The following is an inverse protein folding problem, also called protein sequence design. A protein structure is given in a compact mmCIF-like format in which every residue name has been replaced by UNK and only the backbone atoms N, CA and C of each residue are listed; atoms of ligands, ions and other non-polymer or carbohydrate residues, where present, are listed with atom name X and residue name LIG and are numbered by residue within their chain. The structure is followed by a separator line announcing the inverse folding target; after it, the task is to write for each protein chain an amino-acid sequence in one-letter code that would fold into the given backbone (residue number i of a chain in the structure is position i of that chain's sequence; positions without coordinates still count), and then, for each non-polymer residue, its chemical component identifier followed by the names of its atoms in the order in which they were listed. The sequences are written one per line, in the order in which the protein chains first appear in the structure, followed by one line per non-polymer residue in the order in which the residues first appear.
data_IF_256475917598
#
_entry.id   IF_256475917598
#
_cell.length_a   1.000
_cell.length_b   1.000
_cell.length_c   1.000
_cell.angle_alpha   90.00
_cell.angle_beta   90.00
_cell.angle_gamma   90.00
#
_symmetry.space_group_name_H-M   'P 1'
#
loop_
_entity.id
_entity.type
_entity.pdbx_description
1 polymer ?
#
# COMPACT_ATOMS: atom_id res chain seq x y z
N UNK A 1 14.73 -13.32 8.94
CA UNK A 1 14.41 -12.51 10.13
C UNK A 1 15.81 -13.42 11.01
N UNK A 2 17.13 -12.51 11.38
CA UNK A 2 18.31 -13.02 12.01
C UNK A 2 17.72 -12.95 13.48
N UNK A 3 18.51 -14.38 13.97
CA UNK A 3 18.31 -14.56 15.77
C UNK A 3 19.88 -13.60 16.51
N UNK A 4 20.87 -12.89 15.78
CA UNK A 4 21.94 -12.85 16.33
C UNK A 4 22.03 -11.56 17.11
N UNK A 5 20.99 -10.63 16.66
CA UNK A 5 20.59 -9.72 17.97
C UNK A 5 19.60 -9.77 18.64
N UNK A 6 19.03 -10.98 18.67
CA UNK A 6 17.40 -11.14 19.42
C UNK A 6 17.34 -11.56 20.17
N UNK A 7 16.95 -10.41 21.27
CA UNK A 7 17.14 -11.31 22.60
C UNK A 7 16.11 -11.99 23.44
N UNK A 8 14.83 -12.45 22.29
CA UNK A 8 14.01 -13.40 23.01
C UNK A 8 14.18 -15.03 22.23
N UNK A 9 13.21 -15.74 22.78
CA UNK A 9 12.95 -16.98 21.85
C UNK A 9 13.16 -17.08 20.72
N UNK A 10 13.56 -18.41 20.25
CA UNK A 10 12.90 -18.07 18.73
C UNK A 10 11.19 -18.56 18.09
N UNK A 11 11.01 -19.04 19.55
CA UNK A 11 9.21 -18.77 19.86
C UNK A 11 8.69 -17.54 19.20
N UNK A 12 9.33 -16.75 19.54
CA UNK A 12 8.59 -14.90 19.90
C UNK A 12 9.25 -14.61 18.33
N UNK A 13 10.64 -14.81 17.71
CA UNK A 13 10.60 -14.24 16.67
C UNK A 13 9.82 -14.85 15.47
N UNK A 14 9.45 -16.27 15.67
CA UNK A 14 7.99 -17.02 15.27
C UNK A 14 6.97 -16.14 14.85
N UNK A 15 6.34 -15.79 16.03
CA UNK A 15 4.99 -15.28 16.29
C UNK A 15 5.53 -13.86 15.77
N UNK A 16 6.31 -12.98 15.67
CA UNK A 16 6.72 -11.29 15.45
C UNK A 16 6.54 -11.90 13.83
N UNK A 17 7.51 -12.99 13.22
CA UNK A 17 7.21 -12.96 12.09
C UNK A 17 6.21 -13.05 11.49
N UNK A 18 5.42 -14.05 11.68
CA UNK A 18 4.12 -14.06 11.37
C UNK A 18 2.88 -12.89 11.41
N UNK A 19 3.18 -12.52 12.53
CA UNK A 19 2.50 -10.81 12.48
C UNK A 19 3.04 -9.87 11.61
N UNK A 20 4.18 -10.02 11.11
CA UNK A 20 4.71 -8.94 10.22
C UNK A 20 3.90 -9.53 8.94
N UNK A 21 3.79 -10.81 8.73
CA UNK A 21 2.87 -11.33 7.58
C UNK A 21 1.93 -11.08 7.38
N UNK A 22 0.83 -11.03 8.94
CA UNK A 22 -0.39 -10.39 8.78
C UNK A 22 -0.50 -8.98 8.75
N UNK A 23 0.20 -7.98 9.14
CA UNK A 23 0.54 -6.50 8.76
C UNK A 23 0.20 -6.13 6.92
N UNK A 24 1.27 -7.39 6.63
CA UNK A 24 0.66 -7.69 5.30
C UNK A 24 -0.39 -7.48 4.49
N UNK A 25 -1.52 -8.41 4.79
CA UNK A 25 -2.45 -8.84 4.48
C UNK A 25 -3.56 -7.43 4.73
N UNK A 26 -3.24 -6.43 6.26
CA UNK A 26 -3.99 -5.42 5.99
C UNK A 26 -4.20 -4.64 4.96
N UNK A 27 -3.06 -4.82 4.44
CA UNK A 27 -2.58 -3.14 3.24
C UNK A 27 -3.81 -3.34 2.06
N UNK A 28 -3.86 -4.74 1.40
CA UNK A 28 -4.57 -4.96 0.38
C UNK A 28 -6.05 -4.22 0.69
N UNK A 29 -6.21 -4.63 1.71
CA UNK A 29 -7.83 -4.71 2.11
C UNK A 29 -8.15 -3.12 2.21
N UNK A 30 -7.22 -2.38 3.13
CA UNK A 30 -6.94 -0.60 3.65
C UNK A 30 -6.86 0.02 2.37
N UNK A 31 -6.18 -0.50 1.18
CA UNK A 31 -6.30 0.05 -0.46
C UNK A 31 -7.54 0.08 -0.91
N UNK A 32 -8.45 -1.55 -0.88
CA UNK A 32 -9.78 -1.08 -1.28
C UNK A 32 -10.63 -0.11 -0.50
N UNK A 33 -10.42 0.00 0.78
CA UNK A 33 -11.34 0.63 1.23
C UNK A 33 -10.90 2.16 1.12
N UNK A 34 -9.93 2.56 0.91
CA UNK A 34 -9.80 3.98 0.71
C UNK A 34 -10.37 4.29 -1.07
N UNK A 35 -10.19 3.22 -1.66
CA UNK A 35 -10.83 3.83 -2.97
C UNK A 35 -12.45 3.56 -2.85
N UNK A 36 -12.65 3.22 -2.05
CA UNK A 36 -14.78 2.88 -1.58
C UNK A 36 -14.85 4.09 -0.99
N UNK A 37 -14.09 4.51 -0.23
CA UNK A 37 -14.18 6.09 0.19
C UNK A 37 -14.43 7.16 -0.48
N UNK A 38 -13.06 7.21 -1.51
CA UNK A 38 -12.97 8.16 -2.69
C UNK A 38 -14.08 7.79 -3.19
N UNK A 39 -14.77 6.86 -3.94
CA UNK A 39 -15.65 6.80 -4.47
C UNK A 39 -16.75 7.62 -3.82
N UNK A 40 -17.35 7.20 -2.71
CA UNK A 40 -18.63 7.44 -1.81
C UNK A 40 -18.29 8.99 -1.97
N UNK A 41 -17.11 9.75 -1.55
CA UNK A 41 -17.20 11.30 -1.76
C UNK A 41 -17.21 11.89 -2.98
N UNK A 42 -17.08 10.74 -3.98
CA UNK A 42 -17.39 11.96 -5.26
C UNK A 42 -19.05 11.92 -5.56
N UNK A 43 -19.62 10.45 -5.50
CA UNK A 43 -20.78 10.02 -5.40
C UNK A 43 -21.65 11.62 -5.08
N UNK A 44 -21.24 11.94 -3.95
CA UNK A 44 -22.25 13.25 -3.00
C UNK A 44 -23.50 12.92 -2.52
N UNK A 45 -23.94 11.26 -2.52
CA UNK A 45 -25.44 11.17 -2.14
C UNK A 45 -25.40 10.90 -0.92
N UNK A 46 -24.15 11.37 -0.06
CA UNK A 46 -24.61 11.43 1.50
C UNK A 46 -23.92 10.36 1.92
N UNK A 47 -23.39 8.74 1.04
CA UNK A 47 -23.16 7.35 1.50
C UNK A 47 -21.78 7.83 2.21
N UNK A 48 -20.97 8.76 2.47
CA UNK A 48 -20.15 8.98 3.80
C UNK A 48 -20.47 8.69 4.58
N UNK A 49 -21.58 8.81 5.14
CA UNK A 49 -22.32 8.57 6.31
C UNK A 49 -22.15 7.47 6.77
N UNK A 50 -21.63 6.09 5.99
CA UNK A 50 -21.06 4.44 6.69
C UNK A 50 -19.89 4.66 6.81
N UNK A 51 -19.18 6.01 6.61
CA UNK A 51 -17.67 6.15 6.84
C UNK A 51 -17.65 6.92 8.43
N UNK A 52 -19.05 7.11 9.04
CA UNK A 52 -19.24 7.87 10.40
C UNK A 52 -19.53 6.85 11.37
N UNK A 53 -19.56 7.53 12.47
CA UNK A 53 -20.17 6.76 13.72
C UNK A 53 -19.75 5.22 14.03
N UNK A 54 -21.25 4.53 13.79
CA UNK A 54 -21.33 2.85 14.08
C UNK A 54 -20.83 1.81 12.76
N UNK A 55 -21.04 2.49 12.04
CA UNK A 55 -20.12 1.97 11.00
C UNK A 55 -18.84 2.17 10.91
N UNK A 56 -18.50 3.07 11.15
CA UNK A 56 -16.69 3.21 10.89
C UNK A 56 -16.01 2.16 11.55
N UNK A 57 -16.38 1.34 12.51
CA UNK A 57 -16.30 0.02 13.25
C UNK A 57 -16.27 -0.80 12.80
N UNK A 58 -16.92 -1.15 11.23
CA UNK A 58 -17.08 -2.24 10.72
C UNK A 58 -15.60 -1.83 9.91
N UNK A 59 -15.27 -0.57 9.20
CA UNK A 59 -14.66 -0.50 7.92
C UNK A 59 -12.41 -0.82 8.71
N UNK A 60 -13.13 -1.03 10.23
CA UNK A 60 -11.46 -1.29 10.52
C UNK A 60 -11.36 -2.59 11.15
N UNK A 61 -12.41 -3.18 11.64
CA UNK A 61 -13.01 -4.94 11.59
C UNK A 61 -12.46 -5.64 10.32
N UNK A 62 -12.39 -5.16 9.03
CA UNK A 62 -12.56 -5.75 7.69
C UNK A 62 -11.19 -6.28 7.57
N UNK A 63 -10.08 -4.71 7.55
CA UNK A 63 -8.44 -4.98 7.52
C UNK A 63 -8.17 -5.77 8.54
N UNK A 64 -8.62 -5.67 10.13
CA UNK A 64 -7.70 -6.65 10.67
C UNK A 64 -8.35 -8.32 10.65
N UNK A 65 -9.64 -8.41 10.10
CA UNK A 65 -9.85 -9.73 9.54
C UNK A 65 -8.89 -10.23 8.64
N UNK A 66 -8.59 -9.39 7.66
CA UNK A 66 -7.53 -10.03 6.49
C UNK A 66 -6.59 -9.87 7.32
N UNK A 67 -5.51 -9.54 7.84
CA UNK A 67 -4.30 -9.52 8.50
C UNK A 67 -4.68 -10.72 9.30
N UNK A 68 -5.74 -11.21 10.27
CA UNK A 68 -5.78 -12.47 10.45
C UNK A 68 -5.36 -13.05 9.93
N UNK A 69 -6.01 -13.43 8.76
CA UNK A 69 -6.09 -14.60 7.58
C UNK A 69 -4.78 -14.60 7.20
N UNK A 70 -3.43 -13.67 6.87
CA UNK A 70 -2.27 -13.82 6.59
C UNK A 70 -1.29 -14.31 7.83
N UNK A 71 -1.88 -13.63 9.00
CA UNK A 71 -0.89 -14.39 10.52
C UNK A 71 -1.72 -15.99 10.09
N UNK A 72 -2.44 -16.33 9.99
CA UNK A 72 -2.97 -17.69 10.20
C UNK A 72 -2.31 -18.73 9.13
N UNK A 73 -2.35 -18.03 7.61
CA UNK A 73 -1.99 -18.63 6.44
C UNK A 73 -0.18 -19.02 6.85
N UNK A 74 0.61 -17.98 7.50
CA UNK A 74 1.78 -17.95 8.18
C UNK A 74 2.19 -18.73 8.87
N UNK A 75 1.44 -18.81 9.62
CA UNK A 75 1.57 -19.52 11.19
C UNK A 75 1.31 -20.84 11.13
N UNK A 76 0.32 -21.39 10.37
CA UNK A 76 -0.39 -22.86 9.92
C UNK A 76 0.40 -23.28 8.48
N UNK A 77 0.87 -22.58 7.60
CA UNK A 77 1.18 -23.70 6.39
C UNK A 77 2.78 -23.02 6.02
N UNK A 78 3.04 -21.88 6.21
CA UNK A 78 4.41 -21.68 5.41
C UNK A 78 5.38 -21.62 6.97
N UNK A 79 5.33 -21.51 8.30
CA UNK A 79 6.12 -21.77 9.38
C UNK A 79 7.32 -22.76 8.99
N UNK A 80 8.31 -22.23 9.64
CA UNK A 80 10.01 -23.09 9.56
C UNK A 80 9.37 -24.50 10.18
N UNK A 81 9.92 -25.10 8.97
CA UNK A 81 9.89 -26.85 9.06
C UNK A 81 11.43 -27.21 8.69
N UNK A 82 11.95 -28.60 8.95
CA UNK A 82 13.23 -28.77 8.61
C UNK A 82 12.97 -29.16 7.07
N UNK A 83 12.72 -29.88 6.62
CA UNK A 83 12.15 -30.02 4.89
C UNK A 83 12.60 -28.77 4.35
N UNK A 84 12.11 -27.61 4.16
CA UNK A 84 11.87 -26.17 3.68
C UNK A 84 13.34 -26.03 4.59
N UNK A 85 13.54 -25.67 5.72
CA UNK A 85 14.92 -25.17 5.85
C UNK A 85 15.87 -25.59 5.38
N UNK A 86 16.54 -27.26 5.19
CA UNK A 86 17.11 -27.94 4.00
C UNK A 86 17.23 -27.20 2.54
N UNK A 87 15.85 -27.43 2.14
CA UNK A 87 15.72 -26.51 0.82
C UNK A 87 16.07 -25.24 0.45
N UNK A 88 15.70 -24.18 1.48
CA UNK A 88 16.48 -22.80 1.66
C UNK A 88 17.61 -22.81 2.23
N UNK A 89 18.32 -23.67 2.72
CA UNK A 89 19.80 -23.65 3.53
C UNK A 89 20.47 -22.48 2.29
N UNK A 90 21.09 -23.39 0.92
CA UNK A 90 22.00 -22.80 0.28
C UNK A 90 22.04 -21.41 0.42
N UNK A 91 20.53 -20.88 -0.55
CA UNK A 91 19.94 -19.79 -0.81
C UNK A 91 19.95 -18.76 0.02
N UNK A 92 20.24 -19.13 1.27
CA UNK A 92 20.19 -18.07 2.63
C UNK A 92 21.54 -17.76 2.66
N UNK A 93 22.18 -18.85 2.93
CA UNK A 93 23.63 -19.09 3.35
C UNK A 93 24.20 -18.00 2.14
N UNK A 94 24.13 -18.24 0.64
CA UNK A 94 24.47 -17.38 -0.55
C UNK A 94 24.33 -16.12 -0.40
N UNK A 95 22.76 -15.53 -0.14
CA UNK A 95 22.43 -14.27 -0.23
C UNK A 95 22.46 -13.23 0.99
N UNK A 96 22.54 -13.82 2.21
CA UNK A 96 22.55 -13.31 3.35
C UNK A 96 23.51 -13.51 4.06
N UNK A 97 24.61 -14.68 4.15
CA UNK A 97 25.41 -15.00 4.76
C UNK A 97 24.71 -15.07 6.27
N UNK A 98 23.55 -16.04 6.61
CA UNK A 98 23.08 -16.22 7.34
C UNK A 98 23.14 -17.95 7.58
N UNK A 99 23.51 -19.10 8.52
CA UNK A 99 22.93 -19.59 8.88
C UNK A 99 21.66 -19.79 9.67
N UNK A 100 21.19 -21.36 9.05
CA UNK A 100 19.65 -21.45 9.40
C UNK A 100 19.17 -21.67 10.75
N UNK A 101 20.17 -22.00 12.05
CA UNK A 101 20.25 -21.98 12.99
C UNK A 101 20.08 -20.70 13.73
N UNK A 102 20.52 -19.56 13.01
CA UNK A 102 20.54 -18.54 13.84
C UNK A 102 19.71 -16.98 12.95
N UNK A 103 18.22 -18.19 11.73
CA UNK A 103 17.05 -17.64 11.38
C UNK A 103 15.85 -18.10 11.78
N UNK A 104 14.74 -17.26 11.48
CA UNK A 104 13.55 -17.45 11.97
C UNK A 104 13.42 -16.79 10.06
N UNK A 105 11.93 -17.76 9.46
CA UNK A 105 11.78 -17.21 8.15
C UNK A 105 10.27 -18.04 8.21
N UNK A 106 9.82 -17.50 7.34
CA UNK A 106 8.18 -18.30 6.48
C UNK A 106 8.42 -18.17 5.19
N UNK A 107 7.93 -19.48 4.44
CA UNK A 107 8.37 -19.91 3.33
C UNK A 107 7.36 -21.21 2.83
N UNK A 108 6.81 -20.85 1.55
CA UNK A 108 6.26 -21.69 0.49
C UNK A 108 7.24 -23.08 -0.38
N UNK A 109 7.02 -24.18 0.59
CA UNK A 109 7.66 -24.93 -0.70
C UNK A 109 6.28 -25.91 -1.08
N UNK A 110 6.03 -25.31 -2.55
CA UNK A 110 4.86 -26.30 -3.06
C UNK A 110 5.23 -27.83 -3.55
N UNK A 111 6.56 -28.20 -3.52
CA UNK A 111 7.47 -29.43 -3.99
C UNK A 111 7.97 -30.12 -3.23
N UNK A 112 7.69 -30.48 -1.71
CA UNK A 112 8.54 -31.15 -1.10
C UNK A 112 8.93 -32.41 -1.28
N UNK A 113 9.84 -32.67 -1.81
CA UNK A 113 10.11 -34.40 -1.82
C UNK A 113 9.76 -35.18 -0.63
N UNK A 114 9.27 -36.36 -1.24
CA UNK A 114 8.50 -37.71 -0.20
C UNK A 114 9.98 -38.75 -0.16
N UNK A 115 9.53 -39.73 0.77
CA UNK A 115 10.86 -40.75 1.36
C UNK A 115 11.29 -41.16 0.56
N UNK A 116 10.98 -41.47 -0.78
CA UNK A 116 11.91 -41.93 -2.34
C UNK A 116 12.55 -40.32 -3.04
N UNK A 117 12.44 -39.27 -2.42
CA UNK A 117 12.94 -38.15 -2.80
C UNK A 117 12.24 -37.69 -4.09
N UNK A 118 10.89 -38.28 -4.51
CA UNK A 118 10.22 -37.64 -5.60
C UNK A 118 9.97 -35.62 -5.01
N UNK A 119 9.48 -34.99 -5.76
CA UNK A 119 9.02 -34.18 -5.53
C UNK A 119 7.27 -34.06 -6.02
N UNK A 120 6.18 -34.43 -4.81
CA UNK A 120 4.90 -33.80 -5.04
C UNK A 120 4.39 -32.55 -4.74
N UNK A 121 3.45 -32.27 -5.47
CA UNK A 121 2.57 -30.99 -4.76
C UNK A 121 2.09 -31.32 -3.32
N UNK A 122 2.42 -30.73 -2.50
CA UNK A 122 1.83 -30.11 -1.18
C UNK A 122 0.20 -29.33 -1.38
N UNK A 123 -0.42 -30.43 -1.14
CA UNK A 123 -2.12 -29.86 -0.95
C UNK A 123 -2.45 -29.09 -0.31
N UNK A 124 -1.47 -28.73 1.21
CA UNK A 124 -2.07 -28.13 2.71
C UNK A 124 -1.50 -26.68 1.49
N UNK A 125 -0.06 -26.59 0.73
CA UNK A 125 0.25 -25.20 0.54
C UNK A 125 -0.66 -25.02 -1.02
N UNK A 126 -0.80 -26.15 -1.60
CA UNK A 126 -1.75 -25.38 -3.14
C UNK A 126 -2.74 -24.77 -2.39
N UNK A 127 -3.72 -25.37 -1.43
CA UNK A 127 -5.21 -24.93 -0.30
C UNK A 127 -4.84 -23.04 0.14
N UNK A 128 -3.58 -23.28 0.30
CA UNK A 128 -3.19 -21.85 1.26
C UNK A 128 -2.79 -21.00 -0.09
N UNK A 129 -1.94 -20.97 -1.24
CA UNK A 129 -2.07 -20.28 -1.64
C UNK A 129 -2.83 -19.63 -2.66
N UNK A 130 -4.03 -20.91 -2.49
CA UNK A 130 -5.49 -20.61 -3.45
C UNK A 130 -6.12 -19.55 -1.93
N UNK A 131 -6.14 -19.61 -1.04
CA UNK A 131 -6.37 -18.38 0.43
C UNK A 131 -5.90 -17.29 -0.05
N UNK A 132 -4.75 -17.61 -0.18
CA UNK A 132 -3.38 -16.09 -0.15
C UNK A 132 -4.49 -15.50 -1.59
N UNK A 133 -4.32 -16.39 -2.74
CA UNK A 133 -4.66 -15.69 -4.51
C UNK A 133 -6.34 -14.82 -3.77
N UNK A 134 -7.46 -15.44 -3.33
CA UNK A 134 -8.53 -14.58 -3.55
C UNK A 134 -8.31 -13.68 -2.53
N UNK A 135 -7.52 -13.55 -1.16
CA UNK A 135 -7.11 -12.71 -0.39
C UNK A 135 -6.39 -11.25 -1.05
N UNK A 136 -5.86 -11.46 -2.13
CA UNK A 136 -5.37 -10.19 -3.32
C UNK A 136 -6.52 -10.20 -4.30
N UNK A 137 -6.90 -11.25 -4.51
CA UNK A 137 -7.81 -10.76 -5.97
C UNK A 137 -8.82 -10.06 -5.75
N UNK A 138 -10.02 -9.98 -4.10
CA UNK A 138 -10.95 -9.55 -3.89
C UNK A 138 -10.72 -7.70 -3.67
N UNK A 139 -9.53 -7.21 -2.92
CA UNK A 139 -9.23 -6.04 -2.70
C UNK A 139 -8.93 -5.23 -4.15
N UNK A 140 -8.28 -6.28 -4.93
CA UNK A 140 -7.66 -5.71 -6.47
C UNK A 140 -9.21 -5.69 -7.15
N UNK A 141 -9.64 -6.30 -7.35
CA UNK A 141 -10.98 -6.40 -7.78
C UNK A 141 -12.03 -4.90 -7.60
N UNK A 142 -12.36 -4.63 -6.14
CA UNK A 142 -12.71 -3.88 -5.62
C UNK A 142 -12.03 -2.53 -5.81
N UNK A 143 -10.66 -2.55 -5.89
CA UNK A 143 -10.07 -0.97 -6.39
C UNK A 143 -10.47 -0.77 -7.95
N UNK A 144 -10.23 -1.80 -8.89
CA UNK A 144 -10.61 -1.36 -10.33
C UNK A 144 -12.01 -1.10 -10.67
N UNK A 145 -12.88 -2.30 -9.98
CA UNK A 145 -14.43 -1.45 -9.87
C UNK A 145 -14.59 -0.51 -9.46
N UNK A 146 -13.99 0.32 -8.69
CA UNK A 146 -14.56 1.41 -7.90
C UNK A 146 -13.63 2.75 -8.35
N UNK A 147 -12.19 2.12 -9.24
CA UNK A 147 -11.86 2.92 -9.48
C UNK A 147 -12.35 3.57 -11.08
N UNK A 148 -12.74 2.29 -11.91
CA UNK A 148 -13.85 2.77 -12.77
C UNK A 148 -14.78 3.34 -12.65
N UNK A 149 -15.65 3.03 -11.89
CA UNK A 149 -17.05 3.96 -11.17
C UNK A 149 -16.56 5.16 -10.87
N UNK A 150 -15.58 5.43 -10.09
CA UNK A 150 -15.04 6.99 -9.61
C UNK A 150 -14.60 7.49 -10.89
N UNK A 151 -13.79 7.68 -11.89
CA UNK A 151 -13.69 7.42 -13.52
C UNK A 151 -15.01 8.45 -13.95
N UNK A 152 -15.84 7.12 -13.82
CA UNK A 152 -17.25 7.68 -14.71
C UNK A 152 -17.88 8.49 -13.98
N UNK A 153 -18.25 8.49 -12.82
CA UNK A 153 -18.46 10.03 -12.04
C UNK A 153 -17.86 11.22 -11.82
N UNK A 154 -16.64 11.56 -11.94
CA UNK A 154 -16.17 12.91 -12.13
C UNK A 154 -16.23 13.32 -13.90
N UNK A 155 -16.21 11.99 -14.72
CA UNK A 155 -16.20 12.68 -16.23
C UNK A 155 -17.90 13.36 -16.87
N UNK A 156 -19.23 12.91 -15.16
CA UNK A 156 -19.94 13.04 -15.78
C UNK A 156 -20.79 14.55 -15.04
N UNK A 157 -19.60 14.54 -14.13
CA UNK A 157 -19.77 15.35 -13.29
C UNK A 157 -19.00 17.14 -13.97
N UNK A 158 -17.88 16.55 -14.72
CA UNK A 158 -17.64 17.31 -15.44
C UNK A 158 -18.41 18.05 -16.67
N UNK A 159 -19.68 17.50 -17.17
CA UNK A 159 -20.08 17.61 -18.53
C UNK A 159 -21.24 18.72 -17.99
N UNK A 160 -21.87 18.17 -16.53
CA UNK A 160 -23.13 18.90 -16.29
C UNK A 160 -23.02 20.28 -15.55
N UNK A 161 -21.75 21.30 -16.29
CA UNK A 161 -21.95 22.32 -16.29
C UNK A 161 -21.45 22.77 -14.16
N UNK A 162 -20.38 22.30 -13.32
CA UNK A 162 -20.14 22.80 -12.40
C UNK A 162 -19.96 24.18 -12.33
N UNK A 163 -19.53 25.09 -11.72
CA UNK A 163 -18.74 26.54 -11.60
C UNK A 163 -17.32 26.18 -11.81
N UNK A 164 -16.69 26.89 -12.37
CA UNK A 164 -15.51 27.03 -13.05
C UNK A 164 -14.37 26.45 -12.21
N UNK A 165 -14.56 26.63 -11.15
CA UNK A 165 -13.70 26.58 -9.96
C UNK A 165 -13.63 24.69 -9.65
N UNK A 166 -15.06 24.47 -9.51
CA UNK A 166 -15.01 22.72 -9.12
C UNK A 166 -14.83 22.31 -10.09
N UNK A 167 -15.44 22.83 -11.61
CA UNK A 167 -14.93 21.92 -12.69
C UNK A 167 -13.03 21.93 -12.78
N UNK A 168 -12.58 22.80 -12.48
CA UNK A 168 -11.33 22.83 -12.05
C UNK A 168 -10.45 21.71 -11.04
N UNK A 169 -10.39 21.95 -10.31
CA UNK A 169 -10.37 20.94 -8.94
C UNK A 169 -10.83 19.53 -9.15
N UNK A 170 -12.28 19.39 -9.99
CA UNK A 170 -12.07 17.76 -10.45
C UNK A 170 -11.64 17.11 -11.31
N UNK A 171 -11.43 18.09 -12.34
CA UNK A 171 -10.44 17.70 -13.44
C UNK A 171 -8.93 17.54 -12.70
N UNK A 172 -8.44 17.85 -11.99
CA UNK A 172 -7.27 17.65 -11.07
C UNK A 172 -7.19 16.30 -10.15
N UNK A 173 -8.37 16.86 -9.50
CA UNK A 173 -8.62 15.09 -9.08
C UNK A 173 -8.73 14.32 -10.14
N UNK A 174 -9.19 14.38 -10.68
CA UNK A 174 -9.14 12.95 -11.80
C UNK A 174 -7.98 12.69 -12.28
N UNK A 175 -7.35 13.64 -13.02
CA UNK A 175 -5.68 13.24 -13.28
C UNK A 175 -4.86 12.81 -11.96
N UNK A 176 -5.17 12.97 -11.05
CA UNK A 176 -4.19 12.10 -9.39
C UNK A 176 -5.06 11.19 -9.51
N UNK A 177 -5.92 10.85 -9.46
CA UNK A 177 -6.94 9.37 -9.27
C UNK A 177 -6.25 8.35 -10.45
N UNK A 178 -6.47 9.04 -11.45
CA UNK A 178 -5.94 7.90 -12.33
C UNK A 178 -4.80 7.24 -12.01
N UNK A 179 -3.77 8.27 -11.79
CA UNK A 179 -2.29 8.22 -11.49
C UNK A 179 -2.32 7.09 -10.60
N UNK A 180 -3.06 7.53 -9.52
CA UNK A 180 -3.41 6.65 -8.17
C UNK A 180 -3.55 5.16 -8.02
N UNK A 181 -4.91 4.93 -9.56
CA UNK A 181 -5.00 3.89 -9.92
C UNK A 181 -4.03 2.51 -10.47
N UNK A 182 -3.00 3.42 -11.35
CA UNK A 182 -1.55 2.47 -11.25
C UNK A 182 -1.22 2.12 -10.38
N UNK A 183 -0.58 3.11 -9.51
CA UNK A 183 0.35 3.23 -8.54
C UNK A 183 0.31 1.30 -7.97
N UNK A 184 -0.16 1.49 -6.99
CA UNK A 184 -0.74 -0.36 -6.62
C UNK A 184 -0.77 -1.47 -7.15
N UNK A 185 -0.98 -1.16 -8.72
CA UNK A 185 -1.30 -1.76 -9.37
C UNK A 185 0.14 -2.37 -9.92
N UNK A 186 1.19 -1.36 -10.01
CA UNK A 186 2.51 -1.90 -10.61
C UNK A 186 3.36 -2.33 -9.43
N UNK A 187 2.93 -1.22 -8.42
CA UNK A 187 4.14 -1.08 -7.20
C UNK A 187 3.78 -2.52 -5.66
N UNK A 188 2.38 -2.79 -5.93
CA UNK A 188 2.19 -3.67 -5.47
C UNK A 188 1.52 -5.27 -6.24
N UNK A 189 0.50 -5.02 -6.08
CA UNK A 189 -0.58 -6.01 -6.31
C UNK A 189 0.41 -6.87 -7.56
N UNK A 190 0.80 -6.75 -8.70
CA UNK A 190 1.60 -7.03 -10.10
C UNK A 190 2.85 -7.68 -9.21
N UNK A 191 3.61 -7.34 -8.62
CA UNK A 191 4.76 -7.60 -7.87
C UNK A 191 4.83 -8.74 -7.24
N UNK A 192 3.65 -8.55 -6.02
CA UNK A 192 3.33 -9.37 -5.05
C UNK A 192 2.29 -10.31 -5.84
N UNK A 193 1.69 -10.90 -6.53
CA UNK A 193 1.07 -11.41 -7.28
C UNK A 193 1.99 -12.86 -8.14
N UNK A 194 2.95 -12.08 -8.85
CA UNK A 194 4.17 -12.85 -9.50
C UNK A 194 4.88 -13.53 -8.59
N UNK A 195 5.40 -12.40 -7.41
CA UNK A 195 6.02 -13.11 -6.56
C UNK A 195 5.75 -14.55 -5.85
N UNK A 196 4.42 -14.52 -5.19
CA UNK A 196 3.66 -15.60 -5.14
C UNK A 196 3.47 -16.80 -6.15
N UNK A 197 3.20 -16.57 -6.70
CA UNK A 197 2.51 -17.62 -8.10
C UNK A 197 3.90 -18.22 -8.99
N UNK A 198 4.73 -17.46 -9.03
CA UNK A 198 5.68 -18.01 -9.95
C UNK A 198 6.76 -19.18 -9.25
N UNK A 199 6.98 -19.43 -8.32
CA UNK A 199 7.33 -21.01 -6.96
C UNK A 199 5.95 -22.09 -7.81
N UNK A 200 5.19 -21.80 -7.56
CA UNK A 200 4.02 -22.99 -8.32
C UNK A 200 4.29 -23.32 -9.71
N UNK A 201 5.14 -22.39 -10.75
CA UNK A 201 5.79 -22.80 -11.82
C UNK A 201 7.14 -23.44 -12.28
N UNK A 202 7.70 -23.57 -11.07
CA UNK A 202 9.17 -24.00 -10.72
C UNK A 202 9.87 -22.29 -11.20
N UNK A 203 9.24 -21.43 -11.21
CA UNK A 203 10.13 -20.03 -11.83
C UNK A 203 11.26 -19.34 -10.67
N UNK A 204 12.52 -19.62 -10.87
CA UNK A 204 13.16 -18.58 -9.64
C UNK A 204 13.25 -17.41 -10.04
N UNK A 205 13.10 -16.55 -9.04
CA UNK A 205 12.63 -15.41 -8.89
C UNK A 205 13.75 -15.04 -7.69
N UNK A 206 14.65 -15.48 -7.12
CA UNK A 206 15.61 -15.09 -6.09
C UNK A 206 15.55 -13.29 -6.24
N UNK A 207 16.12 -13.19 -7.30
CA UNK A 207 16.47 -11.56 -7.71
C UNK A 207 15.60 -10.60 -7.72
N UNK A 208 14.36 -11.21 -8.08
CA UNK A 208 13.35 -10.26 -8.72
C UNK A 208 12.37 -10.37 -6.72
N UNK A 209 12.55 -11.26 -5.91
CA UNK A 209 11.99 -10.96 -4.82
C UNK A 209 12.45 -9.36 -3.68
N UNK A 210 13.82 -9.14 -4.45
CA UNK A 210 14.27 -8.04 -3.42
C UNK A 210 13.72 -7.27 -3.97
N UNK A 211 13.09 -6.70 -5.41
CA UNK A 211 12.89 -6.08 -6.08
C UNK A 211 11.15 -5.09 -5.89
N UNK A 212 10.96 -6.59 -5.78
CA UNK A 212 9.30 -6.58 -5.03
C UNK A 212 9.13 -5.97 -3.47
N UNK A 213 10.11 -6.72 -3.13
CA UNK A 213 10.00 -6.14 -1.21
C UNK A 213 10.39 -4.31 -1.44
N UNK A 214 11.40 -4.13 -1.79
CA UNK A 214 11.82 -3.04 -2.12
C UNK A 214 10.40 -1.86 -2.60
N UNK A 215 9.82 -2.43 -3.74
CA UNK A 215 8.73 -1.66 -4.29
C UNK A 215 7.43 -2.05 -3.38
N UNK A 216 6.97 -3.06 -2.31
CA UNK A 216 5.87 -2.78 -1.59
C UNK A 216 6.52 -1.90 -0.74
N UNK A 217 7.62 -1.89 0.25
CA UNK A 217 7.95 -1.00 0.73
C UNK A 217 8.42 0.64 0.55
N UNK A 218 7.79 1.02 -0.34
CA UNK A 218 8.05 2.39 -1.46
C UNK A 218 6.37 2.92 -1.19
N UNK A 219 5.34 1.86 -1.70
CA UNK A 219 4.53 1.96 -2.34
C UNK A 219 3.39 3.37 -0.89
N UNK A 220 3.61 2.90 0.11
CA UNK A 220 2.86 4.03 1.02
C UNK A 220 3.46 5.42 0.70
N UNK A 221 4.94 5.42 0.73
CA UNK A 221 5.36 6.68 0.78
C UNK A 221 4.94 7.41 -0.72
N UNK A 222 4.30 6.74 -1.71
CA UNK A 222 4.45 6.91 -3.19
C UNK A 222 2.85 7.38 -3.71
N UNK A 223 1.92 6.89 -3.10
CA UNK A 223 0.94 6.74 -2.53
C UNK A 223 0.16 8.19 -2.42
N UNK A 224 0.51 8.89 -1.80
CA UNK A 224 0.35 10.53 -1.43
C UNK A 224 0.40 11.59 -2.74
N UNK A 225 1.45 11.28 -3.41
CA UNK A 225 2.23 12.02 -3.56
C UNK A 225 1.56 12.46 -5.19
N UNK A 226 0.85 11.59 -6.15
CA UNK A 226 -0.25 12.39 -7.02
C UNK A 226 -1.20 13.70 -6.91
N UNK A 227 -1.62 13.09 -5.36
CA UNK A 227 -2.91 14.03 -5.26
C UNK A 227 -2.14 15.46 -4.53
N UNK A 228 -0.58 15.42 -3.72
CA UNK A 228 -0.19 16.56 -3.16
C UNK A 228 0.38 17.14 -4.45
N UNK A 229 1.14 16.80 -5.85
CA UNK A 229 1.70 17.73 -6.85
C UNK A 229 0.70 17.66 -7.98
N UNK A 230 -0.42 16.94 -8.29
CA UNK A 230 -1.15 17.33 -9.43
C UNK A 230 -2.24 18.42 -8.81
N UNK A 231 -3.17 18.20 -7.87
CA UNK A 231 -3.86 19.31 -6.77
C UNK A 231 -3.32 20.45 -6.88
N UNK A 232 -3.52 21.49 -7.64
CA UNK A 232 -3.36 22.53 -7.26
C UNK A 232 -3.36 23.52 -5.84
N UNK A 233 -4.48 23.34 -4.79
CA UNK A 233 -4.91 23.10 -3.82
C UNK A 233 -3.77 23.18 -2.87
N UNK A 234 -3.74 21.18 -3.01
CA UNK A 234 -2.71 20.53 -1.98
C UNK A 234 -1.16 20.53 -2.41
N UNK A 235 -1.25 21.39 -3.38
CA UNK A 235 0.10 21.61 -4.05
C UNK A 235 0.79 23.27 -3.23
N UNK A 236 -0.09 24.17 -3.16
CA UNK A 236 0.04 25.32 -2.64
C UNK A 236 0.15 24.99 -1.06
N UNK A 237 -0.66 24.31 -0.21
CA UNK A 237 -0.91 24.06 1.26
C UNK A 237 0.42 23.27 1.19
N UNK A 238 0.85 22.31 0.65
CA UNK A 238 2.53 22.30 1.00
C UNK A 238 3.56 22.79 0.60
N UNK A 239 3.91 23.77 -0.45
CA UNK A 239 4.44 24.93 -0.28
C UNK A 239 4.80 25.38 0.80
N UNK A 240 3.40 26.15 1.07
CA UNK A 240 3.12 26.74 2.30
C UNK A 240 3.91 26.50 3.97
N UNK A 241 3.48 25.32 3.71
CA UNK A 241 3.84 24.11 4.94
C UNK A 241 5.71 24.19 5.01
N UNK A 242 6.40 23.87 3.64
CA UNK A 242 7.37 23.77 3.86
C UNK A 242 8.29 25.36 3.61
N UNK A 243 7.78 26.12 3.41
CA UNK A 243 8.16 28.09 3.38
C UNK A 243 8.64 28.26 5.08
N UNK A 244 7.02 27.55 5.62
CA UNK A 244 6.65 28.01 7.18
C UNK A 244 7.79 27.28 7.72
N UNK A 245 7.92 26.02 7.22
CA UNK A 245 9.12 24.88 8.02
C UNK A 245 10.79 25.52 7.67
N UNK A 246 10.55 26.33 6.55
CA UNK A 246 12.45 27.10 6.00
C UNK A 246 12.39 28.06 6.38
N UNK A 247 11.73 29.03 7.10
CA UNK A 247 11.73 30.41 7.57
C UNK A 247 11.94 31.52 6.82
N UNK A 248 11.81 31.55 5.81
CA UNK A 248 11.29 32.31 4.71
C UNK A 248 10.40 33.71 5.62
N UNK A 249 10.64 35.04 6.07
CA UNK A 249 10.19 36.05 6.27
C UNK A 249 9.02 36.34 5.43
N UNK A 250 7.70 36.21 5.62
CA UNK A 250 7.16 36.99 4.49
C UNK A 250 7.83 38.68 4.02
N UNK A 251 7.26 38.69 2.43
CA UNK A 251 7.53 39.58 2.07
C UNK A 251 7.17 40.99 2.67
N UNK A 252 8.17 42.07 3.36
CA UNK A 252 7.77 43.08 3.54
C UNK A 252 6.53 43.96 2.53
N UNK A 253 5.71 43.97 2.85
CA UNK A 253 5.22 44.77 2.38
C UNK A 253 5.55 46.03 2.17
N UNK A 254 6.41 46.70 1.46
CA UNK A 254 7.04 48.09 1.11
C UNK A 254 5.77 48.80 0.90
N UNK A 255 5.12 49.46 1.73
CA UNK A 255 4.25 50.82 2.11
C UNK A 255 5.20 51.59 1.39
N UNK A 256 4.20 51.66 -0.36
CA UNK A 256 4.74 52.75 -1.19
C UNK A 256 5.03 54.38 -0.51
N UNK A 257 6.11 54.83 -0.56
CA UNK A 257 6.34 56.52 -0.01
C UNK A 257 5.87 56.81 -0.98
N UNK A 258 4.91 56.77 -2.07
CA UNK A 258 4.47 57.85 -2.58
C UNK A 258 2.88 57.88 -2.20
N UNK A 259 2.60 56.98 -1.12
CA UNK A 259 1.21 57.58 -0.64
C UNK A 259 1.20 59.06 0.65
N UNK A 260 2.50 59.15 0.88
CA UNK A 260 2.57 60.02 1.97
C UNK A 260 3.07 61.49 1.48
N UNK A 261 3.50 61.67 0.01
CA UNK A 261 3.33 62.59 -0.27
C UNK A 261 2.31 63.10 -0.81
N UNK A 262 1.24 62.58 -1.21
CA UNK A 262 0.05 63.00 -2.30
C UNK A 262 -1.09 63.67 -1.17
N UNK A 263 -0.89 63.40 -0.09
CA UNK A 263 -1.41 64.10 1.32
C UNK A 263 -0.87 64.92 1.98
N UNK A 264 0.42 65.11 1.22
CA UNK A 264 1.03 66.46 2.02
C UNK A 264 0.66 68.12 1.02
N UNK A 265 0.68 67.92 -0.19
CA UNK A 265 0.01 68.61 -1.08
C UNK A 265 -1.04 68.93 -1.09
N UNK A 266 -2.44 68.41 -0.62
CA UNK A 266 -3.61 68.23 -0.34
C UNK A 266 -3.97 69.45 0.73
N UNK A 267 -2.97 69.42 1.61
CA UNK A 267 -3.38 70.36 2.96
C UNK A 267 -2.40 72.19 2.99
N UNK A 268 -2.21 72.28 1.78
CA UNK A 268 -1.50 73.58 1.96
C UNK A 268 -2.68 74.35 0.65
#
# INVERSE_FOLDING_TARGET
MSLKEWPFSEGLAQIVLSTLCGCGGVTPVLIAIHFIYRFFALERKGNLKYFKGKYLIAWFIIPILGGFNWFHLSWFYYRRNEKTTEYIRQTVLENFGLHMNETVYSAAFFYPPDDNGVPHLDMKILQSYIILSFSLAIPFNIMIFTGFMSHSKIKKLIEHGECEYTKRLQLQLHKALVVQTFLPIFLFFLPMGALFTAPLFHVDIGSWSYLTTYLYALYPAVDPLPIMFIVEEYRKAFYELFDFCLCTPPPTKVEDASSMYRNSEAAL
#
